data_IF_319346639463
#
_entry.id   IF_319346639463
#
_cell.length_a   1.000
_cell.length_b   1.000
_cell.length_c   1.000
_cell.angle_alpha   90.00
_cell.angle_beta   90.00
_cell.angle_gamma   90.00
#
_symmetry.space_group_name_H-M   'P 1'
#
loop_
_entity.id
_entity.type
_entity.pdbx_description
1 polymer ?
#
# COMPACT_ATOMS: atom_id res chain seq x y z
N UNK A 1 21.05 -11.51 6.50
CA UNK A 1 19.74 -11.75 7.09
C UNK A 1 19.09 -9.95 6.68
N UNK A 2 17.80 -10.73 6.59
CA UNK A 2 17.25 -9.29 6.44
C UNK A 2 16.74 -8.68 7.71
N UNK A 3 16.77 -7.24 8.05
CA UNK A 3 16.81 -6.88 9.32
C UNK A 3 15.19 -6.56 9.69
N UNK A 4 15.02 -7.26 11.23
CA UNK A 4 13.77 -7.65 11.71
C UNK A 4 12.88 -6.02 12.48
N UNK A 5 12.36 -5.25 12.40
CA UNK A 5 11.67 -3.92 12.68
C UNK A 5 10.69 -4.57 14.11
N UNK A 6 11.30 -3.88 15.47
CA UNK A 6 10.13 -3.88 16.59
C UNK A 6 9.26 -3.39 16.41
N UNK A 7 7.70 -3.01 17.32
CA UNK A 7 6.41 -1.77 16.81
C UNK A 7 7.32 -0.76 16.99
N UNK A 8 7.94 0.03 17.78
CA UNK A 8 8.32 1.09 18.05
C UNK A 8 8.99 1.50 16.74
N UNK A 9 9.89 0.84 15.88
CA UNK A 9 10.99 0.98 15.11
C UNK A 9 9.61 1.26 13.58
N UNK A 10 8.85 0.43 13.51
CA UNK A 10 7.75 0.20 12.34
C UNK A 10 7.00 1.80 12.70
N UNK A 11 6.39 1.85 13.74
CA UNK A 11 5.64 3.31 14.20
C UNK A 11 6.62 4.12 13.77
N UNK A 12 7.48 4.30 13.85
CA UNK A 12 8.77 5.44 13.61
C UNK A 12 8.45 5.57 12.09
N UNK A 13 9.11 4.17 11.36
CA UNK A 13 9.13 3.89 9.87
C UNK A 13 7.72 4.34 8.88
N UNK A 14 6.51 4.48 9.70
CA UNK A 14 5.25 4.41 8.86
C UNK A 14 4.92 5.84 9.52
N UNK A 15 5.04 6.15 10.50
CA UNK A 15 4.18 7.59 11.07
C UNK A 15 3.20 7.22 11.32
N UNK A 16 2.51 6.16 11.92
CA UNK A 16 1.70 5.58 12.72
C UNK A 16 2.26 5.30 14.29
N UNK A 17 0.89 5.53 14.90
CA UNK A 17 0.80 5.34 16.35
C UNK A 17 0.39 3.65 16.43
N UNK A 18 1.34 3.22 17.88
CA UNK A 18 1.04 1.98 17.79
C UNK A 18 -0.07 1.61 18.21
N UNK A 19 -1.08 1.83 18.49
CA UNK A 19 -2.62 1.89 18.39
C UNK A 19 -3.18 1.67 17.47
N UNK A 20 -2.67 3.00 16.10
CA UNK A 20 -3.71 2.58 15.25
C UNK A 20 -3.15 1.10 14.35
N UNK A 21 -1.91 1.04 14.65
CA UNK A 21 -1.27 -0.44 13.86
C UNK A 21 -2.11 -1.56 14.68
N UNK A 22 -2.32 -1.66 15.89
CA UNK A 22 -2.98 -2.87 16.12
C UNK A 22 -4.32 -2.90 16.03
N UNK A 23 -4.95 -1.76 15.74
CA UNK A 23 -6.18 -1.61 15.61
C UNK A 23 -6.37 -2.11 13.93
N UNK A 24 -5.08 -1.90 12.87
CA UNK A 24 -5.57 -2.25 11.80
C UNK A 24 -4.91 -3.74 11.09
N UNK A 25 -4.08 -4.48 12.60
CA UNK A 25 -3.96 -5.51 12.83
C UNK A 25 -5.41 -6.87 12.76
N UNK A 26 -6.02 -5.86 13.86
CA UNK A 26 -6.95 -6.83 14.90
C UNK A 26 -8.56 -6.38 13.17
N UNK A 27 -8.37 -5.55 12.47
CA UNK A 27 -9.53 -5.33 11.80
C UNK A 27 -9.19 -6.22 10.34
N UNK A 28 -8.17 -6.78 10.01
CA UNK A 28 -7.32 -7.75 9.01
C UNK A 28 -7.12 -6.53 7.90
N UNK A 29 -7.03 -4.85 7.98
CA UNK A 29 -6.42 -4.35 7.10
C UNK A 29 -4.55 -4.40 6.57
N UNK A 30 -4.03 -4.84 8.02
CA UNK A 30 -2.94 -5.16 8.01
C UNK A 30 -2.52 -6.38 8.61
N UNK A 31 -1.59 -7.40 7.76
CA UNK A 31 -1.56 -9.10 8.19
C UNK A 31 -0.01 -9.04 8.28
N UNK A 32 0.79 -8.49 9.45
CA UNK A 32 2.10 -9.31 9.50
C UNK A 32 2.58 -10.48 8.79
N UNK A 33 3.58 -10.70 8.43
CA UNK A 33 3.97 -12.08 7.66
C UNK A 33 4.35 -13.06 8.92
N UNK A 34 5.13 -12.28 10.11
CA UNK A 34 5.27 -13.49 11.33
C UNK A 34 3.99 -13.09 12.81
N UNK A 35 3.57 -14.54 12.67
CA UNK A 35 3.08 -14.61 13.51
C UNK A 35 3.32 -14.18 15.18
N UNK A 36 1.92 -13.68 15.99
CA UNK A 36 2.20 -13.38 16.84
C UNK A 36 2.49 -14.85 17.70
N UNK A 37 3.51 -14.99 19.22
CA UNK A 37 3.74 -15.71 19.79
C UNK A 37 3.84 -14.98 21.31
N UNK A 38 2.79 -15.84 22.28
CA UNK A 38 2.37 -16.21 23.60
C UNK A 38 3.92 -15.30 24.48
N UNK A 39 3.55 -14.52 25.17
CA UNK A 39 4.82 -13.56 25.88
C UNK A 39 5.81 -12.75 25.23
N UNK A 40 5.87 -12.76 23.75
CA UNK A 40 6.73 -12.14 22.85
C UNK A 40 6.48 -11.02 22.17
N UNK A 41 7.46 -9.71 21.87
CA UNK A 41 7.47 -9.12 21.42
C UNK A 41 7.61 -9.63 19.42
N UNK A 42 5.92 -8.83 18.81
CA UNK A 42 6.20 -9.26 17.49
C UNK A 42 7.13 -8.66 17.02
N UNK A 43 7.73 -9.31 16.06
CA UNK A 43 9.00 -8.61 14.92
C UNK A 43 8.51 -8.69 13.57
N UNK A 44 8.21 -7.52 13.30
CA UNK A 44 8.30 -7.16 11.97
C UNK A 44 9.26 -7.40 10.98
N UNK A 45 9.26 -7.57 9.54
CA UNK A 45 9.48 -7.74 8.51
C UNK A 45 9.85 -6.40 7.87
N UNK A 46 11.14 -6.09 7.44
CA UNK A 46 11.38 -4.74 6.13
C UNK A 46 10.03 -4.78 5.06
N UNK A 47 9.57 -5.71 4.81
CA UNK A 47 8.24 -5.94 3.56
C UNK A 47 7.17 -5.73 4.15
N UNK A 48 6.99 -6.05 5.99
CA UNK A 48 5.79 -5.68 6.32
C UNK A 48 5.88 -4.14 6.80
N UNK A 49 7.11 -3.74 6.76
CA UNK A 49 6.96 -2.07 6.92
C UNK A 49 6.92 -1.24 5.69
N UNK A 50 7.12 -1.70 4.95
CA UNK A 50 6.71 -1.24 2.93
C UNK A 50 5.54 -1.26 2.79
N UNK A 51 4.67 -2.53 2.94
CA UNK A 51 3.44 -2.88 3.11
C UNK A 51 2.54 -2.22 3.99
N UNK A 52 3.15 -1.42 5.37
CA UNK A 52 2.34 -1.03 6.35
C UNK A 52 2.11 0.59 5.86
N UNK A 53 3.67 0.82 5.32
CA UNK A 53 3.97 2.89 4.98
C UNK A 53 3.16 2.91 3.58
N UNK A 54 2.63 2.09 2.49
CA UNK A 54 2.00 2.06 1.49
C UNK A 54 0.68 2.18 2.09
N UNK A 55 0.35 1.67 2.58
CA UNK A 55 -1.56 1.53 3.44
C UNK A 55 -1.64 2.87 4.16
N UNK A 56 -0.27 3.31 4.72
CA UNK A 56 -0.66 4.71 5.61
C UNK A 56 -0.48 5.79 4.64
N UNK A 57 0.34 5.85 3.25
CA UNK A 57 0.18 6.84 2.60
C UNK A 57 -1.27 7.13 1.99
N UNK A 58 -1.95 5.95 1.69
CA UNK A 58 -2.63 5.71 0.69
C UNK A 58 -4.07 6.51 1.68
N UNK A 59 -4.13 6.09 3.31
CA UNK A 59 -5.17 6.30 4.05
C UNK A 59 -4.89 8.12 3.80
N UNK A 60 -3.56 8.61 4.34
CA UNK A 60 -3.39 9.72 4.50
C UNK A 60 -4.15 10.64 3.37
N UNK A 61 -4.07 10.24 2.03
CA UNK A 61 -4.15 10.88 1.13
C UNK A 61 -6.05 10.52 0.47
N UNK A 62 -6.58 9.70 1.99
CA UNK A 62 -7.94 10.40 1.73
C UNK A 62 -8.71 9.32 1.61
N UNK A 63 -7.81 7.48 1.09
CA UNK A 63 -8.55 6.36 1.00
C UNK A 63 -8.78 5.84 2.42
N UNK A 64 -10.31 5.04 2.19
CA UNK A 64 -10.32 4.30 3.66
C UNK A 64 -9.72 3.12 3.71
N UNK A 65 -9.10 2.95 4.87
CA UNK A 65 -8.19 1.74 5.36
C UNK A 65 -8.52 0.28 4.65
N UNK A 66 -9.77 -0.17 4.97
CA UNK A 66 -10.56 -1.26 3.73
C UNK A 66 -9.72 -1.56 2.32
N UNK A 67 -10.49 -0.01 1.44
CA UNK A 67 -9.81 0.18 -0.03
C UNK A 67 -8.25 0.38 0.05
N UNK A 68 -7.59 0.96 1.14
CA UNK A 68 -6.27 1.02 0.84
C UNK A 68 -5.65 -0.36 1.07
N UNK A 69 -6.29 -1.27 1.80
CA UNK A 69 -5.68 -2.62 1.78
C UNK A 69 -5.64 -3.63 1.33
N UNK A 70 -6.66 -3.45 0.11
CA UNK A 70 -6.95 -4.34 -1.07
C UNK A 70 -5.40 -4.21 -2.20
N UNK A 71 -4.92 -3.23 -2.11
CA UNK A 71 -3.75 -2.59 -3.08
C UNK A 71 -2.50 -2.62 -2.37
N UNK A 72 -2.41 -3.34 -1.30
CA UNK A 72 -0.58 -2.83 -0.71
C UNK A 72 -0.23 -4.42 -0.31
N UNK A 73 -1.33 -5.79 -0.99
CA UNK A 73 -0.36 -7.16 -1.00
C UNK A 73 0.48 -7.43 -1.30
N UNK A 74 0.95 -6.83 -2.48
CA UNK A 74 2.66 -7.29 -3.05
C UNK A 74 2.56 -5.78 -3.95
N UNK A 75 3.66 -5.62 -3.15
CA UNK A 75 4.65 -4.47 -3.10
C UNK A 75 5.72 -4.89 -4.03
N UNK A 76 6.33 -4.72 -4.68
CA UNK A 76 8.09 -4.65 -5.69
C UNK A 76 8.27 -3.15 -6.08
N UNK A 77 9.47 -3.66 -5.93
CA UNK A 77 10.49 -2.43 -6.43
C UNK A 77 11.04 -2.61 -8.13
N UNK A 78 11.02 -2.00 -9.35
CA UNK A 78 11.86 -1.90 -9.76
C UNK A 78 13.51 -1.68 -9.79
N UNK A 79 14.23 -2.18 -10.48
CA UNK A 79 15.79 -2.50 -10.59
C UNK A 79 16.42 -0.81 -11.18
N UNK A 80 15.77 -0.19 -12.28
CA UNK A 80 16.14 0.72 -13.00
C UNK A 80 15.09 2.08 -13.17
N UNK A 81 14.24 1.82 -11.80
CA UNK A 81 13.04 3.27 -11.87
C UNK A 81 12.90 3.35 -11.09
N UNK A 82 12.04 4.13 -10.41
CA UNK A 82 11.09 4.42 -9.15
C UNK A 82 9.57 3.46 -9.37
N UNK A 83 9.29 2.67 -7.96
CA UNK A 83 8.36 1.65 -8.27
C UNK A 83 6.88 2.77 -7.48
N UNK A 84 6.02 3.31 -8.30
CA UNK A 84 4.79 3.70 -7.60
C UNK A 84 3.48 2.96 -7.74
N UNK A 85 3.26 2.74 -6.18
CA UNK A 85 1.59 2.18 -6.51
C UNK A 85 0.46 3.45 -6.62
N UNK A 86 -0.42 3.07 -7.55
CA UNK A 86 -0.85 3.71 -8.27
C UNK A 86 -2.51 2.88 -8.00
N UNK A 87 -4.11 3.78 -7.42
CA UNK A 87 -4.60 3.64 -7.37
C UNK A 87 -5.42 4.38 -7.61
N UNK A 88 -6.39 3.69 -8.95
CA UNK A 88 -7.37 4.94 -9.06
C UNK A 88 -8.94 4.13 -9.34
N UNK A 89 -9.63 5.65 -9.56
CA UNK A 89 -10.83 4.78 -9.60
C UNK A 89 -11.40 5.15 -11.02
N UNK A 90 -12.45 3.95 -11.91
CA UNK A 90 -12.58 3.83 -12.76
C UNK A 90 -13.96 3.13 -13.10
N UNK A 91 -14.00 2.71 -14.44
CA UNK A 91 -15.67 1.72 -14.55
C UNK A 91 -14.88 0.41 -14.42
N UNK A 92 -15.87 -0.68 -14.15
CA UNK A 92 -15.81 -1.87 -14.01
C UNK A 92 -15.88 -2.17 -15.25
N UNK A 93 -15.32 -3.31 -15.71
CA UNK A 93 -15.84 -4.36 -16.75
C UNK A 93 -17.45 -5.03 -16.55
N UNK A 94 -18.49 -5.43 -17.10
CA UNK A 94 -19.66 -6.12 -16.74
C UNK A 94 -18.81 -7.46 -16.97
N UNK A 95 -19.83 -8.03 -16.11
CA UNK A 95 -19.22 -9.69 -16.36
C UNK A 95 -19.90 -10.53 -17.12
N UNK A 96 -20.88 -9.71 -17.88
CA UNK A 96 -21.72 -10.34 -18.94
C UNK A 96 -20.63 -10.55 -20.63
N UNK A 97 -19.66 -10.27 -20.12
CA UNK A 97 -18.89 -10.37 -21.28
C UNK A 97 -19.04 -9.59 -22.92
N UNK A 98 -19.71 -8.68 -22.63
CA UNK A 98 -19.52 -7.57 -23.91
C UNK A 98 -18.80 -6.45 -23.91
N UNK A 99 -18.05 -6.28 -22.78
CA UNK A 99 -17.13 -4.92 -22.43
C UNK A 99 -18.01 -3.90 -22.23
N UNK A 100 -18.73 -4.34 -21.56
CA UNK A 100 -19.54 -2.79 -21.26
C UNK A 100 -19.38 -2.28 -20.16
N UNK A 101 -19.08 -1.31 -20.05
CA UNK A 101 -18.66 -0.68 -18.92
C UNK A 101 -19.56 0.34 -17.83
N UNK A 102 -19.37 0.00 -16.65
CA UNK A 102 -20.50 0.50 -15.70
C UNK A 102 -19.37 1.38 -14.71
N UNK A 103 -20.08 2.90 -14.47
CA UNK A 103 -19.76 3.05 -13.24
C UNK A 103 -20.75 3.53 -12.28
N UNK A 104 -20.70 3.14 -11.02
CA UNK A 104 -21.49 3.51 -9.76
C UNK A 104 -20.39 4.60 -9.20
N UNK A 105 -21.26 6.14 -9.04
CA UNK A 105 -20.35 7.20 -8.60
C UNK A 105 -20.94 7.05 -6.95
N UNK A 106 -21.53 6.10 -6.36
CA UNK A 106 -21.75 5.94 -5.03
C UNK A 106 -20.83 4.99 -4.29
N UNK A 107 -20.56 3.86 -4.86
CA UNK A 107 -18.94 2.95 -4.83
C UNK A 107 -18.31 2.80 -6.21
N UNK A 108 -17.39 3.79 -6.40
CA UNK A 108 -16.58 3.62 -7.18
C UNK A 108 -15.60 2.11 -7.15
N UNK A 109 -15.21 1.92 -8.38
CA UNK A 109 -14.46 0.89 -8.55
C UNK A 109 -12.94 1.13 -8.13
N UNK A 110 -11.86 0.20 -7.43
CA UNK A 110 -11.12 0.86 -7.30
C UNK A 110 -9.68 -0.29 -8.07
N UNK A 111 -8.75 0.55 -8.62
CA UNK A 111 -7.76 -0.32 -9.51
C UNK A 111 -6.38 -0.49 -8.85
N UNK A 112 -5.55 -0.52 -8.32
CA UNK A 112 -4.37 -1.16 -7.39
C UNK A 112 -3.12 -1.64 -8.80
N UNK A 113 -2.00 -0.97 -9.33
CA UNK A 113 -0.91 -1.58 -9.83
C UNK A 113 0.16 -0.16 -9.70
N UNK A 114 1.42 -1.75 -9.84
CA UNK A 114 2.73 -0.68 -9.67
C UNK A 114 3.44 -0.60 -10.66
N UNK A 115 3.95 0.34 -11.03
CA UNK A 115 3.93 1.13 -12.22
C UNK A 115 5.24 1.61 -11.60
N UNK A 116 6.56 1.82 -13.26
CA UNK A 116 7.41 2.96 -13.43
C UNK A 116 6.93 4.40 -13.36
N UNK A 117 7.78 5.15 -12.51
CA UNK A 117 7.62 6.29 -12.43
C UNK A 117 7.45 7.11 -14.05
N UNK A 118 8.25 7.00 -14.56
CA UNK A 118 8.00 7.38 -16.00
C UNK A 118 6.75 6.73 -16.74
N UNK A 119 6.25 5.46 -16.83
CA UNK A 119 4.42 5.06 -17.08
C UNK A 119 3.56 5.83 -16.35
N UNK A 120 3.99 6.56 -15.48
CA UNK A 120 2.50 7.20 -14.49
C UNK A 120 1.65 8.09 -15.70
N UNK A 121 2.62 9.20 -16.74
CA UNK A 121 1.26 9.94 -17.14
C UNK A 121 0.61 9.46 -18.21
N UNK A 122 0.49 7.81 -18.74
CA UNK A 122 -0.01 7.02 -19.44
C UNK A 122 -1.13 6.62 -18.93
N UNK A 123 -1.20 6.67 -17.26
CA UNK A 123 -2.48 6.72 -16.32
C UNK A 123 -3.24 7.59 -15.96
N UNK A 124 -2.91 8.56 -15.82
CA UNK A 124 -2.95 9.82 -15.97
C UNK A 124 -3.98 10.29 -17.02
N UNK A 125 -3.52 10.32 -18.44
CA UNK A 125 -4.00 10.32 -19.56
C UNK A 125 -5.37 9.70 -19.93
N UNK A 126 -5.86 8.35 -19.75
CA UNK A 126 -6.36 7.02 -20.08
C UNK A 126 -7.91 7.73 -19.91
N UNK A 127 -8.88 7.88 -20.07
CA UNK A 127 -10.10 8.45 -20.05
C UNK A 127 -11.29 7.69 -19.20
N UNK A 128 -10.42 6.20 -19.42
CA UNK A 128 -11.34 5.75 -18.03
C UNK A 128 -10.94 5.94 -16.67
N UNK A 129 -9.77 6.62 -16.33
CA UNK A 129 -9.52 6.86 -15.16
C UNK A 129 -10.27 8.59 -14.36
N UNK A 130 -10.85 8.24 -13.36
CA UNK A 130 -11.55 9.65 -12.75
C UNK A 130 -10.92 10.42 -12.02
N UNK A 131 -10.10 9.40 -11.36
CA UNK A 131 -9.47 9.98 -10.11
C UNK A 131 -8.28 8.78 -9.64
N UNK A 132 -7.32 9.45 -9.03
CA UNK A 132 -6.25 8.63 -8.45
C UNK A 132 -5.20 8.78 -7.12
N UNK A 133 -4.72 7.84 -6.82
CA UNK A 133 -4.26 8.43 -5.55
C UNK A 133 -2.68 7.67 -5.68
N UNK A 134 -1.53 8.41 -5.35
CA UNK A 134 -0.51 7.71 -5.91
C UNK A 134 1.13 7.75 -4.88
N UNK A 135 1.18 6.68 -4.33
CA UNK A 135 2.39 6.08 -3.37
C UNK A 135 4.02 6.28 -3.89
N UNK A 136 4.94 6.68 -4.00
CA UNK A 136 6.35 6.21 -4.23
C UNK A 136 7.07 5.26 -3.34
N UNK A 137 6.85 3.74 -3.96
CA UNK A 137 7.59 2.70 -2.62
C UNK A 137 8.45 3.08 -2.16
N UNK A 138 9.50 3.61 -3.67
CA UNK A 138 11.10 3.62 -3.57
C UNK A 138 11.26 4.56 -2.38
N UNK A 139 10.64 5.50 -1.91
CA UNK A 139 10.79 6.32 -0.62
C UNK A 139 10.23 6.13 0.43
N UNK A 140 9.14 5.00 0.56
CA UNK A 140 8.53 4.30 1.42
C UNK A 140 9.42 3.55 2.36
N UNK A 141 10.19 2.48 1.01
CA UNK A 141 10.89 1.56 1.30
C UNK A 141 12.63 2.34 1.90
N UNK A 142 12.83 3.46 1.63
CA UNK A 142 14.21 4.38 1.73
C UNK A 142 13.73 4.66 3.36
N UNK A 143 12.85 5.15 3.72
CA UNK A 143 12.27 5.44 4.67
C UNK A 143 12.48 4.19 5.70
N UNK A 144 11.84 3.22 5.12
CA UNK A 144 12.05 2.06 6.58
C UNK A 144 13.15 1.34 6.53
N UNK A 145 14.01 1.26 5.71
CA UNK A 145 15.66 1.09 5.58
C UNK A 145 15.97 2.16 6.97
N UNK A 146 16.05 3.33 7.07
CA UNK A 146 16.72 4.20 7.57
C UNK A 146 16.43 3.91 8.96
N UNK A 147 15.09 4.11 9.59
CA UNK A 147 14.11 3.45 10.87
C UNK A 147 14.83 1.99 11.36
N UNK A 148 15.08 1.00 10.25
CA UNK A 148 15.56 -0.02 10.45
C UNK A 148 17.25 -0.15 10.98
N UNK A 149 17.80 1.01 10.24
CA UNK A 149 19.26 1.33 11.24
C UNK A 149 20.03 0.27 10.08
N UNK A 150 19.33 0.20 8.97
CA UNK A 150 20.44 -0.32 7.81
C UNK A 150 20.44 0.58 6.83
N UNK A 151 21.85 1.49 6.63
CA UNK A 151 22.54 2.28 5.81
C UNK A 151 23.24 1.81 4.65
#
# INVERSE_FOLDING_TARGET
>A
MTPTLTIQQLAEATDLSRTQIDQWISRGHFKPKNPAESGKARAFTVEDAVVLGALAELVRIGLTPSVASMHVHSVYAFTNDDALLVVSQGPDEMADGNGALYYDPANPATHGRIVRARDLAGIATDPKVRSMAVVNLSEVEKRVLKAAGAS
#
